data_IF_655637276238
#
_entry.id   IF_655637276238
#
_cell.length_a   1.000
_cell.length_b   1.000
_cell.length_c   1.000
_cell.angle_alpha   90.00
_cell.angle_beta   90.00
_cell.angle_gamma   90.00
#
_symmetry.space_group_name_H-M   'P 1'
#
loop_
_entity.id
_entity.type
_entity.pdbx_description
1 polymer ?
#
# COMPACT_ATOMS: atom_id res chain seq x y z
N UNK A 1 8.04 41.00 25.33
CA UNK A 1 8.39 40.11 24.61
C UNK A 1 7.36 40.48 23.15
N UNK A 2 7.60 41.18 21.71
CA UNK A 2 6.67 41.00 20.75
C UNK A 2 6.53 40.16 20.44
N UNK A 3 4.95 39.51 20.44
CA UNK A 3 4.14 38.63 19.48
C UNK A 3 4.94 38.34 17.88
N UNK A 4 4.64 39.46 17.35
CA UNK A 4 5.21 39.20 16.10
C UNK A 4 6.92 38.97 15.72
N UNK A 5 7.89 39.29 16.92
CA UNK A 5 9.19 38.56 16.60
C UNK A 5 9.21 36.97 16.83
N UNK A 6 7.77 36.57 17.88
CA UNK A 6 7.94 35.27 17.94
C UNK A 6 7.65 34.37 16.79
N UNK A 7 6.68 34.80 16.33
CA UNK A 7 5.80 34.21 15.00
C UNK A 7 6.84 34.33 13.90
N UNK A 8 7.71 35.24 13.51
CA UNK A 8 8.53 35.42 12.45
C UNK A 8 9.65 34.47 13.02
N UNK A 9 10.12 34.08 14.06
CA UNK A 9 11.06 33.29 14.18
C UNK A 9 11.24 32.02 14.41
N UNK A 10 10.22 31.36 14.51
CA UNK A 10 9.11 30.39 14.47
C UNK A 10 9.07 29.68 12.82
N UNK A 11 8.83 30.98 12.16
CA UNK A 11 8.76 30.80 10.31
C UNK A 11 10.35 30.40 10.26
N UNK A 12 10.84 31.26 10.24
CA UNK A 12 12.06 31.24 9.82
C UNK A 12 12.96 29.92 10.23
N UNK A 13 12.98 29.66 11.70
CA UNK A 13 13.27 28.14 12.10
C UNK A 13 12.75 26.83 10.74
N UNK A 14 11.47 26.77 10.58
CA UNK A 14 11.24 25.77 9.79
C UNK A 14 11.56 26.10 8.36
N UNK A 15 11.23 27.22 7.67
CA UNK A 15 12.25 27.38 6.25
C UNK A 15 13.32 27.16 6.48
N UNK A 16 14.13 27.63 7.36
CA UNK A 16 15.82 26.80 7.19
C UNK A 16 16.24 25.50 7.46
N UNK A 17 14.91 24.60 8.53
CA UNK A 17 15.22 23.39 8.68
C UNK A 17 14.93 22.53 7.39
N UNK A 18 13.47 23.07 6.56
CA UNK A 18 13.43 22.29 5.02
C UNK A 18 14.18 22.70 4.50
N UNK A 19 14.86 23.72 4.12
CA UNK A 19 16.28 24.09 3.05
C UNK A 19 17.36 23.09 3.56
N UNK A 20 18.05 23.19 4.92
CA UNK A 20 18.82 22.58 5.47
C UNK A 20 18.96 20.99 4.62
N UNK A 21 17.44 20.30 5.00
CA UNK A 21 17.14 18.77 4.82
C UNK A 21 17.48 18.62 3.68
N UNK A 22 16.80 19.50 2.73
CA UNK A 22 16.61 19.17 1.00
C UNK A 22 18.38 19.61 0.41
N UNK A 23 19.04 20.46 1.14
CA UNK A 23 20.61 20.17 0.51
C UNK A 23 21.26 19.29 0.92
N UNK A 24 21.00 18.63 2.31
CA UNK A 24 21.64 17.91 2.50
C UNK A 24 21.40 16.39 1.97
N UNK A 25 20.13 16.28 1.52
CA UNK A 25 20.19 15.15 0.39
C UNK A 25 20.29 15.16 -0.42
N UNK A 26 20.21 16.25 -0.99
CA UNK A 26 20.76 16.89 -3.12
C UNK A 26 22.57 16.24 -2.99
N UNK A 27 22.98 17.17 -1.58
CA UNK A 27 24.36 17.25 -1.47
C UNK A 27 25.35 15.57 -1.31
N UNK A 28 24.65 15.02 -0.63
CA UNK A 28 24.87 13.76 -1.03
C UNK A 28 24.74 13.05 -1.88
N UNK A 29 25.08 13.33 -2.94
CA UNK A 29 25.22 13.02 -4.69
C UNK A 29 26.14 11.70 -4.03
N UNK A 30 25.75 10.25 -4.69
CA UNK A 30 26.46 9.29 -4.78
C UNK A 30 28.07 9.50 -4.87
N UNK A 31 29.26 9.48 -4.16
CA UNK A 31 30.32 9.89 -4.30
C UNK A 31 30.88 8.91 -5.75
N UNK A 32 31.34 9.45 -6.42
CA UNK A 32 31.97 8.49 -7.70
C UNK A 32 32.74 7.24 -7.01
N UNK A 33 32.95 6.88 -6.03
CA UNK A 33 33.83 6.13 -5.47
C UNK A 33 32.83 4.78 -4.86
N UNK A 34 32.00 5.26 -4.59
CA UNK A 34 30.47 4.79 -4.58
C UNK A 34 29.72 4.07 -4.92
N UNK A 35 29.48 4.69 -6.18
CA UNK A 35 29.01 4.56 -7.74
C UNK A 35 29.46 3.40 -7.89
N UNK A 36 31.32 2.96 -7.41
CA UNK A 36 32.00 2.47 -8.62
C UNK A 36 32.02 0.91 -7.80
N UNK A 37 31.44 0.53 -6.22
CA UNK A 37 31.33 -0.32 -5.32
C UNK A 37 29.98 -0.56 -5.64
N UNK A 38 29.29 0.06 -5.55
CA UNK A 38 27.73 -0.28 -6.39
C UNK A 38 27.74 -1.54 -7.52
N UNK A 39 27.35 -2.34 -7.41
CA UNK A 39 27.81 -3.69 -8.41
C UNK A 39 27.05 -3.12 -10.08
N UNK A 40 28.20 -2.96 -10.79
CA UNK A 40 27.81 -2.56 -12.21
C UNK A 40 26.68 -3.35 -12.75
N UNK A 41 25.23 -2.86 -12.40
CA UNK A 41 24.16 -3.71 -12.80
C UNK A 41 23.80 -4.11 -13.67
N UNK A 42 24.08 -5.59 -14.10
CA UNK A 42 24.44 -6.50 -15.23
C UNK A 42 23.32 -6.18 -16.44
N UNK A 43 24.42 -5.19 -16.87
CA UNK A 43 23.42 -4.18 -18.10
C UNK A 43 21.73 -4.12 -17.54
N UNK A 44 20.71 -3.98 -16.51
CA UNK A 44 19.83 -4.42 -16.69
C UNK A 44 18.73 -4.33 -18.27
N UNK A 45 19.18 -5.64 -18.64
CA UNK A 45 18.16 -5.99 -19.47
C UNK A 45 16.63 -5.56 -18.70
N UNK A 46 16.46 -3.86 -18.55
CA UNK A 46 15.29 -3.17 -17.67
C UNK A 46 14.24 -3.74 -18.97
N UNK A 47 13.61 -4.90 -18.88
CA UNK A 47 12.23 -5.00 -18.89
C UNK A 47 11.48 -4.47 -17.86
N UNK A 48 11.06 -2.70 -17.60
CA UNK A 48 10.49 -2.39 -16.57
C UNK A 48 9.03 -3.30 -16.56
N UNK A 49 9.17 -4.17 -15.85
CA UNK A 49 8.39 -4.77 -15.41
C UNK A 49 6.75 -3.84 -14.80
N UNK A 50 6.28 -3.94 -16.48
CA UNK A 50 4.94 -2.51 -15.59
C UNK A 50 3.93 -3.61 -15.59
N UNK A 51 3.39 -3.43 -14.23
CA UNK A 51 2.06 -3.85 -14.21
C UNK A 51 0.84 -3.67 -14.48
N UNK A 52 0.46 -4.11 -15.89
CA UNK A 52 -0.53 -3.63 -16.50
C UNK A 52 -1.67 -4.19 -16.36
N UNK A 53 -2.18 -4.86 -15.64
CA UNK A 53 -3.05 -5.77 -14.75
C UNK A 53 -2.72 -6.59 -13.46
N UNK A 54 -3.75 -7.05 -12.78
CA UNK A 54 -3.54 -8.38 -11.88
C UNK A 54 -4.00 -9.49 -11.96
N UNK A 55 -2.97 -11.07 -12.17
CA UNK A 55 -2.94 -11.72 -12.15
C UNK A 55 -4.53 -12.29 -11.56
N UNK A 56 -5.55 -12.71 -12.16
CA UNK A 56 -6.49 -13.43 -11.78
C UNK A 56 -6.34 -14.74 -10.63
N UNK A 57 -7.23 -14.45 -9.51
CA UNK A 57 -6.92 -15.19 -8.45
C UNK A 57 -8.33 -16.55 -8.57
N UNK A 58 -7.41 -18.25 -8.38
CA UNK A 58 -8.20 -19.21 -8.26
C UNK A 58 -8.88 -19.63 -7.10
N UNK A 59 -9.47 -20.66 -6.60
CA UNK A 59 -10.61 -20.47 -5.80
C UNK A 59 -9.79 -21.17 -4.48
N UNK A 60 -8.34 -21.53 -4.61
CA UNK A 60 -7.79 -22.03 -3.94
C UNK A 60 -6.37 -21.04 -3.14
N UNK A 61 -5.95 -20.17 -4.02
CA UNK A 61 -5.31 -18.77 -3.40
C UNK A 61 -6.78 -17.89 -2.70
N UNK A 62 -7.66 -17.91 -3.18
CA UNK A 62 -8.77 -17.11 -2.53
C UNK A 62 -9.33 -17.93 -0.73
N UNK A 63 -9.50 -19.37 -1.46
CA UNK A 63 -10.08 -20.00 -0.16
C UNK A 63 -8.30 -20.15 1.30
N UNK A 64 -6.91 -20.05 0.42
CA UNK A 64 -5.59 -19.50 1.33
C UNK A 64 -6.06 -18.12 1.83
N UNK A 65 -6.20 -17.26 1.25
CA UNK A 65 -6.42 -16.02 1.90
C UNK A 65 -7.36 -15.88 2.72
N UNK A 66 -8.65 -16.45 2.60
CA UNK A 66 -9.35 -16.03 4.07
C UNK A 66 -8.95 -16.93 4.79
N UNK A 67 -8.59 -18.11 4.94
CA UNK A 67 -8.13 -18.86 5.74
C UNK A 67 -6.98 -18.77 7.04
N UNK A 68 -6.17 -17.66 6.40
CA UNK A 68 -4.93 -17.18 6.88
C UNK A 68 -5.63 -15.87 7.39
N UNK A 69 -6.38 -14.99 6.68
CA UNK A 69 -6.82 -13.63 7.75
C UNK A 69 -7.78 -13.99 8.79
N UNK A 70 -7.58 -12.97 9.43
CA UNK A 70 -7.97 -12.54 11.44
C UNK A 70 -9.35 -13.07 11.06
N UNK A 71 -10.19 -13.73 11.87
CA UNK A 71 -11.33 -14.12 12.04
C UNK A 71 -12.16 -12.65 12.55
N UNK A 72 -12.35 -11.55 12.43
CA UNK A 72 -12.59 -10.89 13.11
C UNK A 72 -13.73 -10.47 12.66
N UNK A 73 -15.31 -10.31 13.88
CA UNK A 73 -16.62 -9.49 13.72
C UNK A 73 -16.64 -8.86 14.79
N UNK A 74 -17.57 -8.13 13.50
CA UNK A 74 -17.79 -6.87 14.55
C UNK A 74 -19.94 -7.15 15.31
N UNK A 75 -20.44 -5.90 15.54
CA UNK A 75 -21.62 -5.99 16.12
C UNK A 75 -22.22 -5.47 14.75
N UNK A 76 -21.62 -4.59 13.81
CA UNK A 76 -22.08 -4.15 12.72
C UNK A 76 -22.10 -5.03 11.52
N UNK A 77 -20.96 -6.48 11.48
CA UNK A 77 -20.99 -7.31 10.07
C UNK A 77 -22.67 -7.56 10.12
N UNK A 78 -22.94 -8.16 9.27
CA UNK A 78 -24.20 -8.45 8.45
C UNK A 78 -24.29 -9.95 9.34
N UNK A 79 -23.15 -10.26 8.93
CA UNK A 79 -22.59 -11.97 8.98
C UNK A 79 -21.51 -12.06 10.23
N UNK A 80 -21.56 -13.00 11.04
CA UNK A 80 -20.69 -13.84 11.56
C UNK A 80 -19.36 -14.23 11.02
N UNK A 81 -18.21 -14.01 11.10
CA UNK A 81 -17.13 -14.64 10.15
C UNK A 81 -16.94 -16.04 10.12
N UNK A 82 -17.54 -16.48 11.12
CA UNK A 82 -17.46 -17.66 11.72
C UNK A 82 -18.17 -18.95 10.60
N UNK A 83 -19.32 -17.95 10.44
CA UNK A 83 -20.59 -18.52 9.46
C UNK A 83 -20.00 -18.20 7.90
N UNK A 84 -19.59 -17.50 7.52
CA UNK A 84 -18.53 -17.58 6.47
C UNK A 84 -17.73 -18.71 6.19
N UNK A 85 -16.95 -19.13 7.08
CA UNK A 85 -15.83 -20.25 7.26
C UNK A 85 -16.80 -20.98 7.15
N UNK A 86 -17.86 -21.54 7.74
CA UNK A 86 -18.41 -22.85 7.64
C UNK A 86 -19.07 -22.82 6.54
N UNK A 87 -19.76 -22.39 5.47
CA UNK A 87 -20.16 -22.12 4.31
C UNK A 87 -19.60 -21.76 3.49
N UNK A 88 -17.91 -21.73 3.57
CA UNK A 88 -16.85 -21.05 2.62
C UNK A 88 -16.86 -22.16 1.13
N UNK A 89 -17.43 -23.40 1.27
CA UNK A 89 -17.63 -23.99 0.03
C UNK A 89 -18.28 -23.78 -0.76
N UNK A 90 -19.51 -23.36 -0.71
CA UNK A 90 -20.57 -22.67 -1.20
C UNK A 90 -20.39 -21.22 -1.69
N UNK A 91 -19.50 -20.54 -0.92
CA UNK A 91 -19.69 -19.30 -0.89
C UNK A 91 -17.93 -18.67 -1.92
N UNK A 92 -17.34 -19.82 -1.64
CA UNK A 92 -15.92 -19.98 -2.11
C UNK A 92 -15.75 -19.41 -4.07
N UNK A 93 -16.75 -19.69 -4.79
CA UNK A 93 -17.20 -19.42 -6.19
C UNK A 93 -17.32 -17.87 -6.59
N UNK A 94 -17.94 -17.59 -5.89
CA UNK A 94 -18.94 -16.50 -5.71
C UNK A 94 -17.98 -15.25 -4.91
N UNK A 95 -16.95 -15.55 -4.11
CA UNK A 95 -16.63 -14.63 -3.35
C UNK A 95 -15.07 -14.43 -4.66
N UNK A 96 -14.83 -15.59 -5.05
CA UNK A 96 -13.17 -15.22 -5.79
C UNK A 96 -14.27 -14.75 -7.06
N UNK A 97 -14.89 -14.99 -7.76
CA UNK A 97 -15.55 -13.72 -9.00
C UNK A 97 -15.59 -12.60 -8.48
N UNK A 98 -16.13 -12.45 -7.29
CA UNK A 98 -15.76 -10.90 -6.82
C UNK A 98 -14.87 -10.14 -6.53
N UNK A 99 -13.55 -10.58 -6.13
CA UNK A 99 -12.37 -10.13 -6.37
C UNK A 99 -11.61 -10.33 -7.28
N UNK A 100 -11.89 -11.18 -8.23
CA UNK A 100 -11.35 -10.56 -9.71
C UNK A 100 -11.86 -9.96 -10.11
N UNK A 101 -13.19 -9.65 -10.41
CA UNK A 101 -13.85 -8.36 -11.11
C UNK A 101 -13.42 -7.43 -10.84
N UNK A 102 -13.66 -7.02 -9.13
CA UNK A 102 -12.87 -5.94 -8.61
C UNK A 102 -11.29 -5.63 -8.92
N UNK A 103 -10.38 -6.38 -9.02
CA UNK A 103 -9.15 -6.44 -9.61
C UNK A 103 -9.09 -5.93 -10.96
N UNK A 104 -10.08 -6.76 -11.76
CA UNK A 104 -9.80 -6.49 -13.34
C UNK A 104 -10.45 -5.13 -13.63
N UNK A 105 -11.77 -4.97 -13.10
CA UNK A 105 -12.27 -3.42 -13.61
C UNK A 105 -11.56 -2.09 -12.15
N UNK A 106 -10.76 -2.33 -11.35
CA UNK A 106 -10.38 -1.84 -10.89
C UNK A 106 -11.94 -0.83 -9.84
N UNK A 107 -12.74 -1.43 -9.68
CA UNK A 107 -14.50 -1.07 -8.97
C UNK A 107 -14.51 -1.83 -7.51
N UNK A 108 -14.63 -1.01 -6.60
CA UNK A 108 -15.07 -1.91 -5.57
C UNK A 108 -16.46 -1.12 -4.74
N UNK A 109 -17.38 -1.92 -4.64
CA UNK A 109 -18.56 -1.17 -3.93
C UNK A 109 -18.34 -0.60 -2.64
N UNK A 110 -18.78 1.01 -2.57
CA UNK A 110 -18.64 1.70 -1.55
C UNK A 110 -19.07 0.64 0.03
N UNK A 111 -20.11 0.13 0.10
CA UNK A 111 -20.19 -0.70 1.14
C UNK A 111 -19.05 -1.37 1.43
N UNK A 112 -18.20 -1.56 0.75
CA UNK A 112 -17.02 -2.32 1.46
C UNK A 112 -16.29 -1.38 1.62
N UNK A 113 -16.08 -0.42 1.28
CA UNK A 113 -14.94 0.77 1.78
C UNK A 113 -15.25 1.13 2.67
N UNK A 114 -16.78 0.86 3.56
CA UNK A 114 -17.15 1.89 4.94
C UNK A 114 -16.80 0.64 5.65
N UNK A 115 -16.20 0.82 7.48
CA UNK A 115 -16.68 0.19 8.45
C UNK A 115 -17.66 0.55 8.66
N UNK A 116 -18.97 -0.40 8.76
CA UNK A 116 -20.25 -0.28 9.60
C UNK A 116 -20.06 -0.13 11.06
#
# INVERSE_FOLDING_TARGET
MDRNILVNDIGKFFVHKIIKVRTETDSTGVDEIDRALVPTNPQIDNEIQVMESFQLLDEKDVSTLIRKSAKKTCKSDPMPTSLIIDCLDVLLPFITKMVNVSLTTGHFPNAWKEAL
#
